data_IF_029838103234
#
_entry.id   IF_029838103234
#
_cell.length_a   1.000
_cell.length_b   1.000
_cell.length_c   1.000
_cell.angle_alpha   90.00
_cell.angle_beta   90.00
_cell.angle_gamma   90.00
#
_symmetry.space_group_name_H-M   'P 1'
#
loop_
_entity.id
_entity.type
_entity.pdbx_description
1 polymer ?
#
# COMPACT_ATOMS: atom_id res chain seq x y z
N UNK A 1 6.69 -6.16 -21.65
CA UNK A 1 7.70 -5.95 -20.43
C UNK A 1 6.45 -5.65 -19.49
N UNK A 2 5.69 -6.22 -18.52
CA UNK A 2 5.18 -5.28 -17.57
C UNK A 2 5.99 -4.71 -16.58
N UNK A 3 6.81 -3.69 -16.64
CA UNK A 3 6.92 -2.83 -15.65
C UNK A 3 6.28 -3.21 -14.33
N UNK A 4 7.03 -3.81 -13.24
CA UNK A 4 6.45 -3.47 -12.01
C UNK A 4 6.16 -1.82 -11.28
N UNK A 5 4.82 -2.00 -11.31
CA UNK A 5 4.86 -0.67 -10.88
C UNK A 5 4.76 -0.41 -9.76
N UNK A 6 4.55 -1.32 -8.29
CA UNK A 6 4.36 -1.19 -7.25
C UNK A 6 4.95 -2.86 -6.38
N UNK A 7 5.57 -2.14 -5.35
CA UNK A 7 5.76 -3.18 -4.45
C UNK A 7 4.68 -3.06 -2.74
N UNK A 8 4.01 -4.21 -2.39
CA UNK A 8 3.40 -3.98 -1.33
C UNK A 8 4.09 -5.00 -0.37
N UNK A 9 4.71 -4.13 0.83
CA UNK A 9 5.79 -4.98 2.23
C UNK A 9 4.69 -4.45 3.60
N UNK A 10 4.83 -5.48 3.97
CA UNK A 10 4.03 -5.69 5.52
C UNK A 10 5.06 -5.64 6.68
N UNK A 11 5.38 -4.73 6.96
CA UNK A 11 6.62 -4.81 7.97
C UNK A 11 6.07 -5.33 9.36
N UNK A 12 4.70 -5.89 9.63
CA UNK A 12 4.24 -6.76 11.02
C UNK A 12 4.62 -7.98 10.38
N UNK A 13 3.84 -8.75 9.44
CA UNK A 13 4.02 -9.96 8.72
C UNK A 13 4.94 -10.05 8.30
N UNK A 14 5.65 -9.74 7.38
CA UNK A 14 6.62 -9.55 6.23
C UNK A 14 6.22 -10.15 5.37
N UNK A 15 5.13 -9.74 4.80
CA UNK A 15 4.53 -9.70 3.48
C UNK A 15 5.24 -8.98 2.58
N UNK A 16 5.84 -9.69 1.54
CA UNK A 16 6.71 -8.78 0.11
C UNK A 16 5.77 -9.08 -1.31
N UNK A 17 5.01 -8.22 -1.94
CA UNK A 17 3.84 -8.73 -3.15
C UNK A 17 4.41 -7.90 -3.99
N UNK A 18 4.39 -7.80 -5.48
CA UNK A 18 5.02 -7.10 -6.51
C UNK A 18 3.89 -7.02 -7.50
N UNK A 19 3.53 -6.04 -7.22
CA UNK A 19 2.12 -5.87 -9.03
C UNK A 19 2.69 -5.09 -9.97
N UNK A 20 2.03 -5.47 -11.11
CA UNK A 20 2.17 -4.92 -12.37
C UNK A 20 1.30 -3.66 -12.23
N UNK A 21 0.47 -3.29 -11.75
CA UNK A 21 -0.97 -2.42 -11.36
C UNK A 21 -0.98 -1.61 -10.02
N UNK A 22 -1.41 -0.65 -10.22
CA UNK A 22 -1.71 0.26 -9.26
C UNK A 22 -3.01 0.07 -8.68
N UNK A 23 -3.90 -0.74 -9.28
CA UNK A 23 -5.21 -1.14 -8.82
C UNK A 23 -5.05 -2.47 -7.79
N UNK A 24 -4.04 -3.19 -8.63
CA UNK A 24 -4.02 -4.91 -7.91
C UNK A 24 -3.23 -4.39 -6.86
N UNK A 25 -2.09 -3.47 -6.39
CA UNK A 25 -1.57 -3.16 -5.18
C UNK A 25 -2.45 -2.99 -4.47
N UNK A 26 -3.59 -1.67 -4.21
CA UNK A 26 -4.28 -1.09 -3.57
C UNK A 26 -5.59 -2.44 -3.05
N UNK A 27 -6.10 -2.83 -4.15
CA UNK A 27 -6.54 -4.56 -3.18
C UNK A 27 -5.94 -5.22 -2.58
N UNK A 28 -4.91 -5.43 -2.86
CA UNK A 28 -4.00 -6.54 -1.72
C UNK A 28 -4.07 -5.72 -0.68
N UNK A 29 -3.87 -4.07 -0.50
CA UNK A 29 -3.52 -3.15 0.91
C UNK A 29 -4.83 -3.88 1.44
N UNK A 30 -5.93 -3.39 0.85
CA UNK A 30 -7.32 -3.25 1.57
C UNK A 30 -7.49 -4.54 2.21
N UNK A 31 -7.17 -5.08 1.31
CA UNK A 31 -7.25 -6.75 1.79
C UNK A 31 -6.83 -7.96 3.16
N UNK A 32 -5.36 -7.03 2.99
CA UNK A 32 -4.57 -7.10 3.77
C UNK A 32 -5.63 -6.28 5.17
N UNK A 33 -5.72 -4.83 5.19
CA UNK A 33 -5.66 -4.62 6.54
C UNK A 33 -7.30 -5.16 6.86
N UNK A 34 -7.90 -5.47 5.86
CA UNK A 34 -9.38 -5.75 6.70
C UNK A 34 -9.13 -6.85 6.78
N UNK A 35 -8.11 -7.98 6.58
CA UNK A 35 -7.62 -9.42 6.75
C UNK A 35 -7.02 -9.63 8.13
N UNK A 36 -6.06 -9.04 8.22
CA UNK A 36 -5.03 -8.63 9.25
C UNK A 36 -4.67 -7.72 10.21
N UNK A 37 -6.02 -6.48 10.05
CA UNK A 37 -5.81 -5.13 10.97
C UNK A 37 -3.97 -4.17 10.81
N UNK A 38 -2.79 -5.18 9.56
CA UNK A 38 -2.05 -4.34 9.72
C UNK A 38 -1.90 -3.78 8.87
N UNK A 39 -1.58 -2.45 8.44
CA UNK A 39 -1.05 -1.54 7.56
C UNK A 39 0.16 -1.96 6.85
N UNK A 40 0.07 -2.30 5.53
CA UNK A 40 0.81 -2.79 4.65
C UNK A 40 1.28 -1.32 3.58
N UNK A 41 2.63 -1.20 3.92
CA UNK A 41 3.56 0.28 3.33
C UNK A 41 3.42 -0.37 1.60
N UNK A 42 3.70 0.11 0.63
CA UNK A 42 3.59 0.31 -0.68
C UNK A 42 4.89 1.01 -0.96
N UNK A 43 6.02 0.59 -2.13
CA UNK A 43 6.39 1.15 -2.74
C UNK A 43 6.72 1.44 -4.72
N UNK A 44 6.17 2.47 -4.84
CA UNK A 44 6.67 2.71 -6.11
C UNK A 44 7.86 2.73 -6.96
N UNK A 45 7.77 1.43 -7.91
CA UNK A 45 9.10 2.17 -8.72
C UNK A 45 9.44 2.80 -9.59
N UNK A 46 10.15 3.59 -9.91
CA UNK A 46 10.32 5.11 -10.20
C UNK A 46 10.12 5.59 -11.35
N UNK A 47 8.73 5.13 -12.19
CA UNK A 47 8.58 5.44 -13.52
C UNK A 47 6.37 5.99 -13.28
N UNK A 48 5.93 6.22 -12.17
CA UNK A 48 4.90 6.35 -11.47
C UNK A 48 5.20 7.83 -11.15
N UNK A 49 5.76 9.29 -11.59
CA UNK A 49 5.65 10.39 -11.33
C UNK A 49 4.35 11.18 -11.20
N UNK A 50 2.89 10.60 -10.80
CA UNK A 50 1.90 11.25 -10.56
C UNK A 50 0.46 10.88 -9.95
N UNK A 51 1.12 9.72 -8.55
CA UNK A 51 0.56 9.41 -7.45
C UNK A 51 0.98 9.96 -6.19
N UNK A 52 1.19 10.98 -6.19
CA UNK A 52 1.89 11.55 -5.16
C UNK A 52 0.40 12.13 -3.79
N UNK A 53 -0.71 11.43 -4.29
CA UNK A 53 -1.98 11.28 -3.38
C UNK A 53 -2.68 10.21 -3.91
N UNK A 54 -2.70 9.28 -3.29
CA UNK A 54 -3.62 8.24 -2.94
C UNK A 54 -3.91 7.64 -1.41
N UNK A 55 -2.46 7.56 -0.90
CA UNK A 55 -2.02 7.03 0.55
C UNK A 55 -2.42 7.90 1.99
N UNK A 56 -3.38 8.69 1.38
CA UNK A 56 -3.96 9.73 2.51
C UNK A 56 -5.55 9.86 2.98
N UNK A 57 -6.33 9.01 2.25
CA UNK A 57 -7.69 8.82 2.31
C UNK A 57 -8.37 7.60 3.31
N UNK A 58 -7.24 6.65 3.48
CA UNK A 58 -7.93 5.77 4.30
C UNK A 58 -7.23 5.72 5.64
N UNK A 59 -7.93 6.64 6.31
CA UNK A 59 -7.51 6.94 7.74
C UNK A 59 -6.65 6.22 8.37
N UNK A 60 -5.90 6.70 9.29
CA UNK A 60 -5.31 6.12 10.74
C UNK A 60 -3.85 7.67 10.80
N UNK A 61 -3.83 8.07 11.31
CA UNK A 61 -4.13 8.08 13.43
C UNK A 61 -4.07 9.43 13.94
N UNK A 62 -4.73 9.94 14.85
CA UNK A 62 -4.81 11.08 15.75
C UNK A 62 -6.20 11.13 16.74
N UNK A 63 -6.16 9.68 17.02
CA UNK A 63 -6.63 9.85 19.06
C UNK A 63 -5.73 9.92 19.53
N UNK A 64 -5.27 10.92 20.71
CA UNK A 64 -5.95 11.41 21.47
C UNK A 64 -5.39 12.56 22.20
N UNK A 65 -6.47 13.62 22.28
CA UNK A 65 -6.32 14.87 24.02
C UNK A 65 -5.28 15.04 24.99
N UNK A 66 -4.66 16.23 24.64
CA UNK A 66 -4.79 16.75 26.47
C UNK A 66 -5.57 17.87 26.26
#
# INVERSE_FOLDING_TARGET
MTERKATVTCPTCGLEESFGTLAAARSRIEEHREGTGHDPLWELSRLASGVERAGNEAGVCGRLDP
#
